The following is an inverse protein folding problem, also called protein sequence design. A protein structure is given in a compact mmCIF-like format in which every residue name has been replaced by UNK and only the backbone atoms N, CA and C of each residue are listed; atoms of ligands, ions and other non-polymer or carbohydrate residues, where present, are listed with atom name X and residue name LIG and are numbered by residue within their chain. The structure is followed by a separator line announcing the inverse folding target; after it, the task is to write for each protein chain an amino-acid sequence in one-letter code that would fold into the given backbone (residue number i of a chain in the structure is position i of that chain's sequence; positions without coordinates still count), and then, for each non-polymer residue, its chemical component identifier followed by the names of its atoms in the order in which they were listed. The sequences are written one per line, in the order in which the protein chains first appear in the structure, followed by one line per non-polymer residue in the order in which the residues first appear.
data_IF_318016556939
#
_entry.id   IF_318016556939
#
_cell.length_a   1.000
_cell.length_b   1.000
_cell.length_c   1.000
_cell.angle_alpha   90.00
_cell.angle_beta   90.00
_cell.angle_gamma   90.00
#
_symmetry.space_group_name_H-M   'P 1'
#
loop_
_entity.id
_entity.type
_entity.pdbx_description
1 polymer ?
#
# COMPACT_ATOMS: atom_id res chain seq x y z
N UNK A 1 34.17 19.46 -7.76
CA UNK A 1 34.71 17.81 -8.22
C UNK A 1 35.79 18.09 -9.21
N UNK A 2 36.76 17.04 -8.93
CA UNK A 2 37.60 17.30 -10.20
C UNK A 2 37.35 16.87 -11.16
N UNK A 3 37.71 17.19 -12.23
CA UNK A 3 37.30 16.97 -13.71
C UNK A 3 38.19 15.40 -13.39
N UNK A 4 37.15 14.73 -13.78
CA UNK A 4 37.63 13.01 -14.52
C UNK A 4 38.27 13.73 -15.58
N UNK A 5 39.57 13.49 -15.60
CA UNK A 5 40.24 13.30 -16.69
C UNK A 5 40.16 11.79 -17.66
N UNK A 6 39.01 12.08 -18.40
CA UNK A 6 39.26 10.75 -19.70
C UNK A 6 40.41 9.85 -19.70
N UNK A 7 41.05 9.00 -19.39
CA UNK A 7 42.01 8.27 -19.61
C UNK A 7 42.12 7.99 -21.41
N UNK A 8 43.07 8.05 -21.92
CA UNK A 8 43.34 8.00 -23.66
C UNK A 8 43.18 6.74 -24.13
N UNK A 9 42.11 6.88 -25.18
CA UNK A 9 41.87 5.61 -25.60
C UNK A 9 42.90 5.35 -26.13
N UNK A 10 43.10 3.72 -25.75
CA UNK A 10 44.03 2.56 -26.51
C UNK A 10 44.10 2.77 -28.34
N UNK A 11 44.94 2.53 -28.85
CA UNK A 11 45.27 3.15 -30.40
C UNK A 11 45.15 1.53 -30.92
N UNK A 12 43.94 1.92 -31.64
CA UNK A 12 43.34 0.62 -32.38
C UNK A 12 43.93 0.19 -34.11
N UNK A 13 44.00 1.63 -34.24
CA UNK A 13 44.51 1.46 -35.76
C UNK A 13 45.76 1.03 -36.42
N UNK A 14 45.76 0.62 -36.73
CA UNK A 14 47.54 0.13 -37.82
C UNK A 14 47.91 0.18 -38.73
N UNK A 15 46.56 1.06 -39.44
CA UNK A 15 46.81 1.19 -40.54
C UNK A 15 46.43 0.08 -41.67
N UNK A 16 45.87 -0.73 -41.97
CA UNK A 16 45.97 -2.26 -42.28
C UNK A 16 44.87 -1.56 -43.52
N UNK A 17 45.80 -2.45 -44.61
CA UNK A 17 45.17 -2.51 -46.40
C UNK A 17 44.23 -3.73 -46.29
N UNK A 18 44.17 -4.76 -45.80
CA UNK A 18 42.97 -5.30 -45.95
C UNK A 18 42.02 -4.86 -46.18
N UNK A 19 41.35 -5.39 -47.75
CA UNK A 19 39.65 -4.09 -47.80
C UNK A 19 39.38 -5.73 -48.93
N UNK A 20 38.15 -5.20 -48.94
CA UNK A 20 37.24 -6.14 -50.00
C UNK A 20 36.27 -5.05 -50.53
N UNK A 21 36.03 -4.58 -52.03
CA UNK A 21 35.74 -4.02 -52.73
C UNK A 21 34.78 -4.58 -53.42
N UNK A 22 33.13 -4.47 -53.06
CA UNK A 22 31.88 -5.22 -53.82
C UNK A 22 31.47 -4.28 -54.96
N UNK A 23 30.88 -4.35 -56.30
CA UNK A 23 30.11 -3.30 -57.24
C UNK A 23 29.43 -4.25 -57.67
N UNK A 24 28.14 -3.99 -57.44
CA UNK A 24 26.58 -4.30 -57.91
C UNK A 24 27.09 -4.02 -60.14
N UNK A 25 26.88 -5.21 -60.63
CA UNK A 25 27.20 -5.66 -62.06
C UNK A 25 25.59 -5.65 -62.61
N UNK A 26 24.97 -4.64 -63.16
CA UNK A 26 23.77 -4.43 -63.63
C UNK A 26 23.54 -5.81 -64.75
N UNK A 27 24.72 -5.91 -65.44
CA UNK A 27 24.38 -6.48 -66.78
C UNK A 27 24.23 -8.09 -65.91
N UNK A 28 24.92 -7.99 -65.32
CA UNK A 28 24.85 -9.92 -64.81
C UNK A 28 23.82 -9.81 -63.56
N UNK A 29 23.17 -8.64 -62.89
CA UNK A 29 22.34 -8.39 -62.13
C UNK A 29 22.56 -9.02 -60.76
N UNK A 30 24.38 -9.24 -59.89
CA UNK A 30 24.78 -9.72 -59.26
C UNK A 30 26.27 -8.99 -58.85
N UNK A 31 26.25 -9.53 -57.74
CA UNK A 31 27.53 -8.61 -56.69
C UNK A 31 28.53 -8.93 -57.58
N UNK A 32 29.70 -8.27 -57.81
CA UNK A 32 30.91 -9.17 -57.65
C UNK A 32 32.15 -8.27 -56.96
N UNK A 33 32.82 -9.03 -56.49
CA UNK A 33 34.17 -8.59 -56.09
C UNK A 33 35.42 -8.13 -56.85
N UNK A 34 35.52 -6.80 -56.87
CA UNK A 34 36.26 -6.19 -57.89
C UNK A 34 38.26 -6.06 -57.24
N UNK A 35 37.97 -6.25 -56.23
CA UNK A 35 39.06 -6.25 -55.30
C UNK A 35 38.81 -6.99 -54.01
N UNK A 36 39.99 -7.91 -53.70
CA UNK A 36 39.94 -8.79 -52.42
C UNK A 36 41.52 -9.13 -51.87
N UNK A 37 41.96 -8.21 -50.69
CA UNK A 37 42.88 -8.77 -49.71
C UNK A 37 42.90 -8.97 -48.34
N UNK A 38 43.25 -10.23 -48.41
CA UNK A 38 42.98 -10.46 -46.96
C UNK A 38 44.29 -10.69 -45.63
N UNK A 39 45.58 -9.64 -46.31
CA UNK A 39 46.71 -9.63 -45.70
C UNK A 39 46.80 -8.60 -44.98
N UNK A 40 46.69 -9.02 -43.45
CA UNK A 40 46.54 -8.28 -42.42
C UNK A 40 47.83 -7.89 -42.03
N UNK A 41 48.07 -6.58 -41.33
CA UNK A 41 49.49 -6.30 -40.71
C UNK A 41 49.08 -6.34 -39.27
N UNK A 42 48.11 -7.13 -38.49
CA UNK A 42 47.75 -7.45 -37.40
C UNK A 42 47.48 -8.73 -36.98
N UNK A 43 47.16 -9.44 -35.77
CA UNK A 43 46.68 -10.79 -35.45
C UNK A 43 45.15 -10.28 -35.68
N UNK A 44 44.27 -11.48 -36.34
CA UNK A 44 43.21 -11.59 -36.17
C UNK A 44 42.89 -11.68 -34.81
N UNK A 45 41.28 -11.12 -34.14
CA UNK A 45 40.76 -11.65 -33.07
C UNK A 45 40.58 -12.82 -32.78
N UNK A 46 40.52 -13.08 -31.43
CA UNK A 46 40.67 -14.42 -31.51
C UNK A 46 39.06 -14.90 -31.65
N UNK A 47 38.11 -16.10 -32.57
CA UNK A 47 36.91 -16.28 -32.91
C UNK A 47 36.13 -16.02 -31.07
N UNK A 48 36.74 -16.81 -29.42
CA UNK A 48 36.22 -16.63 -28.91
C UNK A 48 35.46 -15.37 -28.12
N UNK A 49 36.47 -14.04 -28.68
CA UNK A 49 35.83 -12.63 -28.43
C UNK A 49 34.93 -11.81 -29.77
N UNK A 50 34.65 -12.77 -30.71
CA UNK A 50 33.99 -12.26 -31.96
C UNK A 50 32.67 -12.23 -31.34
N UNK A 51 31.81 -12.29 -30.55
CA UNK A 51 30.31 -11.80 -29.32
C UNK A 51 30.98 -10.55 -28.87
N UNK A 52 31.91 -9.99 -28.93
CA UNK A 52 32.49 -8.67 -28.22
C UNK A 52 32.80 -8.05 -29.34
N UNK A 53 32.75 -7.66 -30.46
CA UNK A 53 32.90 -6.98 -31.43
C UNK A 53 31.55 -5.68 -31.33
N UNK A 54 31.73 -4.55 -31.47
CA UNK A 54 30.44 -3.85 -31.58
C UNK A 54 29.28 -3.90 -33.01
N UNK A 55 29.87 -4.50 -33.99
CA UNK A 55 28.87 -4.95 -34.74
C UNK A 55 27.55 -6.04 -34.91
N UNK A 56 28.66 -7.10 -33.91
CA UNK A 56 27.95 -7.74 -33.38
C UNK A 56 26.86 -7.94 -31.93
N UNK A 57 27.42 -7.41 -31.54
CA UNK A 57 26.77 -6.93 -29.81
C UNK A 57 25.40 -6.43 -30.50
N UNK A 58 24.34 -6.74 -30.41
CA UNK A 58 23.04 -6.54 -30.97
C UNK A 58 22.22 -7.52 -29.99
N UNK A 59 21.07 -7.10 -29.22
CA UNK A 59 19.84 -7.71 -29.34
C UNK A 59 19.21 -8.25 -30.13
N UNK A 60 18.38 -9.70 -29.63
CA UNK A 60 17.46 -9.75 -30.51
C UNK A 60 15.97 -9.47 -30.34
N UNK A 61 15.15 -9.41 -31.21
CA UNK A 61 14.05 -8.91 -30.52
C UNK A 61 13.06 -9.51 -29.19
N UNK A 62 13.38 -11.07 -28.92
CA UNK A 62 12.63 -11.53 -27.99
C UNK A 62 13.51 -10.97 -26.93
N UNK A 63 14.98 -11.26 -26.88
CA UNK A 63 15.87 -10.56 -25.71
C UNK A 63 15.44 -8.98 -25.33
N UNK A 64 14.97 -8.28 -26.47
CA UNK A 64 14.33 -6.94 -26.22
C UNK A 64 12.97 -6.88 -25.19
N UNK A 65 12.38 -8.25 -25.54
CA UNK A 65 10.82 -8.22 -25.29
C UNK A 65 10.87 -8.54 -23.92
N UNK A 66 11.86 -9.30 -23.87
CA UNK A 66 11.98 -10.14 -22.26
C UNK A 66 12.72 -9.48 -20.80
N UNK A 67 13.39 -8.85 -21.74
CA UNK A 67 13.95 -7.69 -20.71
C UNK A 67 13.47 -6.27 -20.57
N UNK A 68 12.25 -6.17 -21.43
CA UNK A 68 11.19 -5.19 -20.89
C UNK A 68 10.10 -5.46 -20.03
N UNK A 69 9.72 -6.86 -20.63
CA UNK A 69 8.78 -7.50 -19.56
C UNK A 69 9.60 -7.85 -17.90
N UNK A 70 10.67 -8.07 -18.25
CA UNK A 70 11.62 -8.12 -16.83
C UNK A 70 11.36 -6.65 -16.33
N UNK A 71 11.68 -5.69 -16.82
CA UNK A 71 11.94 -4.37 -16.31
C UNK A 71 10.45 -3.59 -16.12
N UNK A 72 9.55 -4.28 -16.43
CA UNK A 72 8.12 -3.82 -16.22
C UNK A 72 7.64 -4.70 -14.63
N UNK A 73 8.88 -5.52 -14.65
CA UNK A 73 8.06 -6.53 -13.43
C UNK A 73 9.18 -6.18 -12.32
N UNK A 74 9.92 -4.72 -12.42
CA UNK A 74 10.52 -4.15 -11.60
C UNK A 74 11.91 -4.50 -11.29
N UNK A 75 12.62 -5.48 -12.08
CA UNK A 75 13.85 -5.95 -11.93
C UNK A 75 14.50 -5.29 -12.44
N UNK A 76 15.85 -4.91 -11.83
CA UNK A 76 16.54 -3.75 -12.32
C UNK A 76 17.36 -4.74 -13.50
N UNK A 77 18.09 -3.37 -14.25
CA UNK A 77 19.11 -3.95 -14.97
C UNK A 77 20.07 -5.25 -15.55
N UNK A 78 20.75 -4.79 -14.05
CA UNK A 78 21.75 -5.45 -13.84
C UNK A 78 21.28 -7.27 -13.04
N UNK A 79 20.46 -7.57 -12.48
CA UNK A 79 19.19 -8.53 -12.23
C UNK A 79 19.13 -9.47 -13.38
N UNK A 80 18.67 -8.34 -14.66
CA UNK A 80 18.57 -8.93 -15.88
C UNK A 80 19.57 -9.63 -16.21
N UNK A 81 20.33 -8.79 -16.60
CA UNK A 81 21.78 -8.86 -16.78
C UNK A 81 22.63 -10.55 -16.30
N UNK A 82 22.42 -10.26 -15.42
CA UNK A 82 23.01 -11.72 -14.01
C UNK A 82 22.11 -13.16 -14.40
N UNK A 83 20.65 -12.62 -14.96
CA UNK A 83 20.17 -14.06 -15.22
C UNK A 83 20.23 -14.44 -16.59
N UNK A 84 20.62 -14.12 -17.89
CA UNK A 84 20.97 -14.16 -19.29
C UNK A 84 21.92 -14.99 -19.08
N UNK A 85 23.36 -15.33 -18.52
CA UNK A 85 23.98 -16.56 -18.65
C UNK A 85 23.26 -17.88 -18.30
N UNK A 86 22.64 -17.50 -17.51
CA UNK A 86 21.75 -18.94 -16.96
C UNK A 86 20.99 -19.44 -17.92
N UNK A 87 20.56 -19.04 -19.02
CA UNK A 87 19.55 -19.06 -20.08
C UNK A 87 20.40 -19.07 -21.47
N UNK A 88 21.71 -18.71 -21.30
CA UNK A 88 22.51 -18.67 -22.07
C UNK A 88 24.05 -19.77 -22.50
N UNK A 89 24.24 -20.17 -21.34
CA UNK A 89 25.00 -21.44 -20.90
C UNK A 89 26.22 -20.68 -20.61
N UNK A 90 26.15 -19.53 -20.29
CA UNK A 90 27.72 -18.31 -20.16
C UNK A 90 27.38 -17.15 -20.25
N UNK A 91 28.34 -16.33 -19.73
CA UNK A 91 28.35 -14.95 -19.60
C UNK A 91 28.52 -15.06 -21.66
N UNK A 92 29.66 -15.20 -21.67
CA UNK A 92 30.35 -15.43 -23.05
C UNK A 92 29.29 -15.39 -24.30
N UNK A 93 28.31 -16.53 -24.14
CA UNK A 93 27.16 -16.78 -24.93
C UNK A 93 26.12 -15.65 -25.21
N UNK A 94 25.48 -14.82 -23.99
CA UNK A 94 24.88 -13.61 -23.95
C UNK A 94 24.74 -12.88 -25.20
N UNK A 95 26.13 -12.22 -25.90
CA UNK A 95 26.40 -11.30 -27.05
C UNK A 95 26.45 -10.28 -27.02
N UNK A 96 25.90 -9.89 -26.02
CA UNK A 96 26.29 -8.56 -25.78
C UNK A 96 25.77 -8.02 -24.29
N UNK A 97 26.38 -6.81 -23.90
CA UNK A 97 27.28 -6.41 -22.35
C UNK A 97 26.14 -5.44 -21.88
N UNK A 98 25.94 -5.24 -20.68
CA UNK A 98 25.11 -4.03 -19.78
C UNK A 98 24.81 -2.50 -20.27
N UNK A 99 25.97 -2.05 -21.10
CA UNK A 99 25.84 -0.85 -22.09
C UNK A 99 24.78 -0.99 -22.32
N UNK A 100 24.90 -1.70 -23.07
CA UNK A 100 23.53 -2.46 -24.83
C UNK A 100 22.36 -2.32 -24.55
N UNK A 101 22.38 -3.20 -23.43
CA UNK A 101 20.95 -2.61 -22.39
C UNK A 101 20.41 -2.12 -21.93
N UNK A 102 21.22 -1.43 -21.62
CA UNK A 102 21.24 0.22 -21.43
C UNK A 102 20.68 1.32 -22.16
N UNK A 103 21.59 1.13 -23.68
CA UNK A 103 21.59 1.92 -24.90
C UNK A 103 19.53 1.45 -25.27
N UNK A 104 19.39 0.10 -25.59
CA UNK A 104 18.37 -0.11 -25.96
C UNK A 104 16.99 0.20 -25.60
N UNK A 105 17.24 0.27 -24.10
CA UNK A 105 16.01 1.11 -22.97
C UNK A 105 16.01 2.31 -23.41
N UNK A 106 17.11 3.49 -23.41
CA UNK A 106 17.09 4.23 -23.93
C UNK A 106 16.36 4.55 -25.08
N UNK A 107 16.54 3.55 -26.22
CA UNK A 107 15.98 4.13 -27.21
C UNK A 107 14.52 3.47 -27.22
N UNK A 108 13.71 2.84 -27.02
CA UNK A 108 12.90 2.55 -26.57
C UNK A 108 11.98 3.43 -25.93
N UNK A 109 12.80 3.70 -25.10
CA UNK A 109 12.37 5.46 -24.23
C UNK A 109 11.90 6.76 -25.60
N UNK A 110 12.98 6.74 -26.20
CA UNK A 110 12.90 8.14 -27.15
C UNK A 110 11.97 7.61 -28.48
N UNK A 111 11.40 6.39 -28.07
CA UNK A 111 10.42 5.82 -29.95
C UNK A 111 8.89 6.51 -28.83
N UNK A 112 8.43 6.96 -27.87
CA UNK A 112 7.36 7.20 -27.13
C UNK A 112 7.18 8.30 -26.93
N UNK A 113 5.79 9.28 -27.23
CA UNK A 113 5.64 10.48 -26.42
C UNK A 113 5.84 10.79 -25.33
N UNK A 114 6.19 12.08 -24.64
CA UNK A 114 6.19 12.79 -24.11
C UNK A 114 5.77 11.66 -22.72
N UNK A 115 6.26 11.41 -21.18
CA UNK A 115 6.03 10.81 -20.28
C UNK A 115 4.39 10.95 -19.48
N UNK A 116 3.93 12.06 -19.85
CA UNK A 116 2.88 12.84 -18.68
C UNK A 116 1.96 12.51 -20.50
N UNK A 117 2.23 12.80 -21.54
CA UNK A 117 0.47 12.12 -22.48
C UNK A 117 0.25 11.12 -22.68
N UNK A 118 1.38 10.27 -22.00
CA UNK A 118 0.79 8.50 -21.92
C UNK A 118 0.53 8.31 -20.98
N UNK A 119 0.70 8.94 -19.59
CA UNK A 119 -0.50 8.51 -18.50
C UNK A 119 -1.71 9.29 -18.86
N UNK A 120 -2.13 10.31 -19.48
CA UNK A 120 -3.16 10.71 -19.59
C UNK A 120 -3.99 9.67 -20.29
N UNK A 121 -3.66 9.62 -21.63
CA UNK A 121 -3.73 8.52 -22.60
C UNK A 121 -4.00 6.90 -21.79
N UNK A 122 -3.20 6.58 -20.53
CA UNK A 122 -3.30 5.15 -20.34
C UNK A 122 -4.40 5.35 -19.22
N UNK A 123 -4.62 6.74 -18.51
CA UNK A 123 -5.70 6.76 -17.50
C UNK A 123 -6.91 7.39 -18.28
N UNK A 124 -7.59 7.23 -19.32
CA UNK A 124 -8.40 7.91 -20.28
C UNK A 124 -9.72 7.73 -19.31
N UNK A 125 -9.95 9.05 -18.98
CA UNK A 125 -11.41 9.07 -17.94
C UNK A 125 -10.61 11.18 -17.10
N UNK A 126 -9.10 11.47 -17.29
CA UNK A 126 -8.96 12.63 -16.17
C UNK A 126 -9.33 14.07 -16.57
N UNK A 127 -9.79 14.58 -15.73
CA UNK A 127 -9.96 16.02 -16.28
C UNK A 127 -8.97 16.44 -15.05
N UNK A 128 -8.10 17.22 -15.75
CA UNK A 128 -7.34 18.19 -15.33
C UNK A 128 -6.12 18.96 -15.99
N UNK A 129 -5.43 20.00 -16.12
CA UNK A 129 -4.14 20.57 -15.59
C UNK A 129 -3.03 19.56 -15.29
N UNK A 130 -2.08 19.67 -16.03
CA UNK A 130 -0.84 18.88 -15.40
C UNK A 130 -0.07 19.03 -14.09
N UNK A 131 -1.28 19.57 -12.86
CA UNK A 131 -0.79 20.02 -11.77
C UNK A 131 -0.86 18.29 -10.98
N UNK A 132 -2.27 18.19 -10.81
CA UNK A 132 -2.84 16.82 -9.72
C UNK A 132 -3.17 15.85 -10.62
N UNK A 133 -2.31 14.26 -10.36
CA UNK A 133 -3.49 13.31 -11.04
C UNK A 133 -4.69 12.85 -9.74
N UNK A 134 -5.59 12.22 -10.45
CA UNK A 134 -6.46 11.44 -10.02
C UNK A 134 -6.84 10.51 -10.51
N UNK A 135 -6.66 9.24 -10.15
CA UNK A 135 -7.39 7.85 -10.65
C UNK A 135 -7.94 6.89 -9.43
N UNK A 136 -9.04 6.58 -10.00
CA UNK A 136 -9.95 5.26 -9.50
C UNK A 136 -10.34 4.69 -10.59
N UNK A 137 -9.86 3.06 -10.50
CA UNK A 137 -10.36 1.52 -11.47
C UNK A 137 -12.09 1.43 -11.18
N UNK A 138 -12.60 0.67 -12.18
CA UNK A 138 -13.90 0.90 -12.25
C UNK A 138 -14.58 -0.54 -10.82
N UNK A 139 -13.58 -0.93 -10.16
CA UNK A 139 -13.44 -2.15 -9.54
C UNK A 139 -13.11 -1.14 -7.93
N UNK A 140 -12.18 -0.52 -8.48
CA UNK A 140 -12.30 0.06 -6.91
C UNK A 140 -13.19 1.35 -6.46
N UNK A 141 -13.62 1.41 -7.46
CA UNK A 141 -15.22 2.42 -7.48
C UNK A 141 -16.37 1.29 -6.86
N UNK A 142 -16.20 0.02 -7.61
CA UNK A 142 -17.33 -0.39 -6.62
C UNK A 142 -17.08 -1.40 -5.37
N UNK A 143 -15.72 -1.42 -4.99
CA UNK A 143 -15.99 -2.00 -3.67
C UNK A 143 -15.57 -0.58 -2.81
N UNK A 144 -15.39 0.42 -2.86
CA UNK A 144 -16.33 1.76 -2.17
C UNK A 144 -17.48 1.80 -2.14
N UNK A 145 -18.50 1.54 -3.38
CA UNK A 145 -19.41 1.01 -2.92
C UNK A 145 -20.06 0.27 -1.85
N UNK A 146 -19.10 -0.84 -1.59
CA UNK A 146 -19.52 -1.78 -0.49
C UNK A 146 -18.84 -1.36 0.64
N UNK A 147 -17.93 -1.16 1.07
CA UNK A 147 -16.86 -0.76 1.94
C UNK A 147 -16.24 0.47 2.03
N UNK A 148 -17.02 1.40 1.28
CA UNK A 148 -16.76 2.75 1.82
C UNK A 148 -16.97 3.43 3.14
N UNK A 149 -17.46 2.57 4.05
CA UNK A 149 -18.10 3.53 4.92
C UNK A 149 -16.76 3.69 6.10
N UNK A 150 -15.79 3.36 6.10
CA UNK A 150 -14.42 4.00 6.38
C UNK A 150 -13.57 4.00 5.37
N UNK A 151 -12.69 5.38 5.27
CA UNK A 151 -11.30 5.41 4.10
C UNK A 151 -10.20 5.57 5.73
N UNK A 152 -9.09 5.40 4.92
CA UNK A 152 -7.87 5.62 5.44
C UNK A 152 -7.13 6.63 4.61
N UNK A 153 -6.85 7.50 4.89
CA UNK A 153 -6.11 8.59 4.05
C UNK A 153 -4.51 8.94 4.59
N UNK A 154 -3.43 8.52 3.67
CA UNK A 154 -1.89 8.83 4.04
C UNK A 154 -1.39 9.19 2.99
N UNK A 155 -0.90 10.47 3.13
CA UNK A 155 0.00 10.93 2.23
C UNK A 155 1.28 11.19 2.40
N UNK A 156 1.64 10.04 2.33
CA UNK A 156 3.41 10.08 2.44
C UNK A 156 3.91 8.64 1.81
N UNK A 157 3.61 8.26 0.48
CA UNK A 157 4.31 7.50 -0.26
C UNK A 157 5.98 7.97 -0.70
N UNK A 158 7.26 7.25 -1.38
CA UNK A 158 8.07 7.83 -1.78
C UNK A 158 7.53 8.69 -3.19
N UNK A 159 8.82 9.68 -2.88
CA UNK A 159 8.20 10.82 -3.94
C UNK A 159 8.84 10.07 -5.46
N UNK A 160 8.11 10.34 -6.35
CA UNK A 160 8.50 10.03 -7.63
C UNK A 160 9.80 10.53 -8.43
N UNK A 161 10.49 11.08 -9.26
CA UNK A 161 11.30 11.55 -10.17
C UNK A 161 11.10 13.08 -10.09
N UNK A 162 9.53 13.22 -10.09
CA UNK A 162 9.34 14.72 -9.96
C UNK A 162 9.35 15.62 -8.83
N UNK A 163 9.14 14.26 -7.61
CA UNK A 163 8.91 14.83 -6.31
C UNK A 163 7.89 14.83 -5.75
N UNK A 164 7.02 14.50 -6.45
CA UNK A 164 5.19 14.62 -6.46
C UNK A 164 5.02 13.67 -5.40
N UNK A 165 4.70 13.95 -4.00
CA UNK A 165 3.59 12.75 -3.04
C UNK A 165 2.46 12.17 -3.78
N UNK A 166 2.39 10.98 -3.34
CA UNK A 166 1.30 9.87 -3.86
C UNK A 166 0.49 9.90 -2.47
N UNK A 167 -0.67 10.11 -2.44
CA UNK A 167 -2.02 9.71 -1.92
C UNK A 167 -2.60 8.59 -2.31
N UNK A 168 -3.27 8.07 -1.48
CA UNK A 168 -4.09 6.78 -1.37
C UNK A 168 -5.43 6.92 -0.56
N UNK A 169 -6.44 6.63 -0.83
CA UNK A 169 -7.45 6.56 -0.11
C UNK A 169 -7.46 5.01 0.23
N UNK A 170 -7.99 4.47 1.35
CA UNK A 170 -7.94 2.81 0.95
C UNK A 170 -8.85 2.60 2.42
N UNK A 171 -9.18 1.27 1.96
CA UNK A 171 -10.31 0.62 3.17
C UNK A 171 -9.90 -0.56 3.90
N UNK A 172 -10.69 -1.80 3.70
CA UNK A 172 -10.98 -2.89 3.90
C UNK A 172 -12.38 -3.44 3.57
N UNK A 173 -11.76 -4.66 2.95
CA UNK A 173 -12.84 -5.80 2.56
C UNK A 173 -13.62 -6.86 3.45
N UNK A 174 -14.51 -7.64 2.87
CA UNK A 174 -14.81 -8.45 4.12
C UNK A 174 -14.02 -9.47 4.07
N UNK A 175 -12.64 -9.78 4.37
CA UNK A 175 -11.98 -10.46 4.29
C UNK A 175 -11.34 -9.51 5.73
N UNK A 176 -11.45 -8.24 5.98
CA UNK A 176 -10.39 -7.25 6.86
C UNK A 176 -9.23 -7.22 6.31
N UNK A 177 -9.50 -7.54 4.44
CA UNK A 177 -7.87 -7.16 4.40
C UNK A 177 -7.53 -5.39 3.25
N UNK A 178 -6.86 -4.97 3.35
CA UNK A 178 -6.45 -3.46 3.07
C UNK A 178 -7.05 -3.46 1.41
N UNK A 179 -7.66 -2.67 0.95
CA UNK A 179 -8.34 -2.28 -0.60
C UNK A 179 -7.79 -0.83 -0.50
N UNK A 180 -7.88 -0.26 -1.84
CA UNK A 180 -7.27 1.02 -2.56
C UNK A 180 -8.39 1.40 -3.16
N UNK A 181 -9.11 2.40 -2.90
CA UNK A 181 -10.32 3.14 -3.77
C UNK A 181 -10.09 3.84 -4.38
N UNK A 182 -9.08 4.84 -4.51
CA UNK A 182 -8.32 5.66 -4.81
C UNK A 182 -7.16 6.21 -5.11
N UNK A 183 -6.59 6.29 -5.79
CA UNK A 183 -4.72 7.46 -5.60
C UNK A 183 -4.98 8.75 -6.42
N UNK A 184 -4.34 9.48 -5.76
CA UNK A 184 -3.30 10.66 -6.47
C UNK A 184 -2.38 10.89 -6.51
N UNK A 185 -1.50 11.96 -7.30
CA UNK A 185 -0.45 12.23 -7.26
C UNK A 185 -0.83 14.00 -7.37
N UNK A 186 0.09 14.40 -6.12
CA UNK A 186 -0.66 15.85 -6.07
C UNK A 186 1.01 16.93 -5.68
N UNK A 187 1.17 18.27 -6.47
CA UNK A 187 2.03 18.72 -6.37
C UNK A 187 2.46 19.29 -4.84
N UNK A 188 1.58 19.61 -4.61
CA UNK A 188 2.12 20.63 -2.98
C UNK A 188 1.09 19.51 -1.67
N UNK A 189 0.80 20.15 -0.48
CA UNK A 189 0.84 19.63 0.69
C UNK A 189 0.13 20.90 1.34
N UNK A 190 -0.92 21.65 0.31
CA UNK A 190 -1.41 22.56 0.76
C UNK A 190 -3.00 22.30 1.55
N UNK A 191 -3.81 23.14 2.33
CA UNK A 191 -5.00 23.08 2.56
C UNK A 191 -5.88 22.90 1.36
N UNK A 192 -6.21 23.95 0.40
CA UNK A 192 -6.35 23.74 -0.76
C UNK A 192 -6.29 22.43 -1.62
N UNK A 193 -5.30 22.24 -1.99
CA UNK A 193 -4.83 21.03 -2.70
C UNK A 193 -5.43 19.91 -2.45
N UNK A 194 -5.78 19.62 -0.90
CA UNK A 194 -6.17 18.61 -0.35
C UNK A 194 -7.62 18.46 -0.12
N UNK A 195 -8.72 19.96 -0.15
CA UNK A 195 -9.80 20.13 -0.29
C UNK A 195 -9.85 19.82 -1.88
N UNK A 196 -8.93 20.01 -3.03
CA UNK A 196 -9.69 19.77 -4.78
C UNK A 196 -9.77 18.18 -4.59
N UNK A 197 -8.57 17.42 -3.77
CA UNK A 197 -8.29 15.61 -3.47
C UNK A 197 -9.66 15.22 -3.30
N UNK A 198 -10.51 15.67 -2.14
CA UNK A 198 -11.62 15.34 -1.04
C UNK A 198 -12.52 15.67 -2.08
N UNK A 199 -12.83 16.46 -2.85
CA UNK A 199 -14.04 17.22 -3.63
C UNK A 199 -13.76 16.14 -5.15
N UNK A 200 -12.92 15.81 -5.77
CA UNK A 200 -12.70 14.75 -6.30
C UNK A 200 -12.90 13.49 -5.48
N UNK A 201 -12.48 12.97 -4.59
CA UNK A 201 -13.12 11.45 -4.43
C UNK A 201 -14.46 11.46 -4.20
N UNK A 202 -14.97 12.58 -3.87
CA UNK A 202 -16.59 12.69 -3.57
C UNK A 202 -17.67 12.32 -5.23
N UNK A 203 -16.63 13.26 -5.91
CA UNK A 203 -17.60 13.26 -7.15
C UNK A 203 -16.96 11.57 -8.15
N UNK A 204 -16.18 10.80 -7.77
CA UNK A 204 -15.39 9.50 -7.99
C UNK A 204 -16.60 8.80 -7.20
N UNK A 205 -16.70 8.59 -6.20
CA UNK A 205 -17.58 7.75 -5.26
C UNK A 205 -19.37 7.86 -5.12
N UNK A 206 -19.89 8.55 -6.33
CA UNK A 206 -21.33 8.77 -6.66
C UNK A 206 -22.21 9.03 -5.31
N UNK A 207 -21.61 9.87 -4.26
CA UNK A 207 -22.51 10.37 -3.27
C UNK A 207 -22.08 9.16 -2.31
N UNK A 208 -22.11 8.21 -1.50
CA UNK A 208 -22.38 7.13 -0.69
C UNK A 208 -21.17 7.99 0.31
N UNK A 209 -22.30 7.94 1.84
CA UNK A 209 -21.64 8.90 2.76
C UNK A 209 -20.71 8.40 3.51
N UNK A 210 -19.67 9.07 3.72
CA UNK A 210 -18.47 8.07 4.47
C UNK A 210 -19.29 8.48 5.80
N UNK A 211 -18.73 7.69 6.59
CA UNK A 211 -18.91 7.05 8.15
C UNK A 211 -17.98 7.96 9.04
N UNK A 212 -16.47 7.89 8.64
CA UNK A 212 -15.38 8.04 9.43
C UNK A 212 -13.98 8.12 8.28
N UNK A 213 -13.23 8.80 8.93
CA UNK A 213 -11.94 9.63 7.87
C UNK A 213 -10.85 9.08 8.92
N UNK A 214 -9.24 8.53 8.70
CA UNK A 214 -8.48 8.00 9.09
C UNK A 214 -7.33 9.15 8.70
N UNK A 215 -6.35 9.82 9.34
CA UNK A 215 -5.43 10.95 8.71
C UNK A 215 -4.50 10.39 9.51
N UNK A 216 -2.98 10.86 8.75
CA UNK A 216 -1.50 11.25 9.45
C UNK A 216 -1.83 12.56 10.14
N UNK A 217 -2.85 13.37 10.28
CA UNK A 217 -2.78 14.48 11.32
C UNK A 217 -2.06 15.59 11.09
N UNK A 218 -1.88 15.78 9.71
CA UNK A 218 -1.42 17.09 9.44
C UNK A 218 -2.29 18.12 8.72
N UNK A 219 -2.27 19.45 9.19
CA UNK A 219 -2.97 20.59 9.98
C UNK A 219 -3.60 20.95 8.22
N UNK A 220 -2.64 20.54 7.05
CA UNK A 220 -3.68 20.68 5.88
C UNK A 220 -4.91 19.72 5.62
N UNK A 221 -4.87 18.90 5.92
CA UNK A 221 -5.40 17.60 5.63
C UNK A 221 -6.86 17.88 6.71
N UNK A 222 -6.40 18.25 7.91
CA UNK A 222 -7.81 18.31 8.83
C UNK A 222 -8.29 19.32 8.32
N UNK A 223 -8.10 20.50 7.82
CA UNK A 223 -8.25 21.81 7.45
C UNK A 223 -9.58 21.48 6.43
N UNK A 224 -8.89 20.47 5.06
CA UNK A 224 -9.64 20.34 4.30
C UNK A 224 -11.05 18.94 4.43
N UNK A 225 -10.45 17.79 5.71
CA UNK A 225 -11.62 16.86 5.63
C UNK A 225 -12.57 17.87 6.60
N UNK A 226 -12.65 18.83 7.42
CA UNK A 226 -13.31 19.77 7.90
C UNK A 226 -14.30 20.43 6.89
N UNK A 227 -13.39 21.09 5.84
CA UNK A 227 -14.39 21.79 4.86
C UNK A 227 -15.20 21.27 3.96
N UNK A 228 -14.97 20.03 3.67
CA UNK A 228 -15.37 18.96 2.83
C UNK A 228 -16.59 18.17 2.88
N UNK A 229 -16.05 17.58 4.63
CA UNK A 229 -16.82 16.48 5.28
C UNK A 229 -16.87 16.68 6.79
N UNK A 230 -17.90 17.83 7.10
CA UNK A 230 -17.79 18.70 8.67
C UNK A 230 -18.74 17.72 9.50
N UNK A 231 -19.60 16.39 9.07
CA UNK A 231 -20.19 15.66 9.60
C UNK A 231 -19.30 14.35 9.79
N UNK A 232 -18.38 14.18 9.45
CA UNK A 232 -17.41 12.57 9.56
C UNK A 232 -16.95 12.49 10.95
N UNK A 233 -16.60 11.27 11.34
CA UNK A 233 -15.82 11.32 12.43
C UNK A 233 -14.59 11.15 11.96
N UNK A 234 -13.83 11.95 12.13
CA UNK A 234 -12.16 12.18 11.96
C UNK A 234 -11.46 11.66 13.09
N UNK A 235 -10.42 11.00 12.90
CA UNK A 235 -9.36 10.41 13.68
C UNK A 235 -7.88 10.17 12.97
N UNK A 236 -7.27 10.17 14.20
CA UNK A 236 -5.59 9.95 13.53
C UNK A 236 -5.44 8.62 13.53
N UNK A 237 -4.39 8.20 12.48
CA UNK A 237 -3.68 7.49 12.37
C UNK A 237 -2.79 6.77 13.62
N UNK A 238 -3.11 5.84 14.21
CA UNK A 238 -2.46 4.72 15.37
C UNK A 238 -0.53 5.22 15.26
N UNK A 239 -0.24 4.37 13.79
CA UNK A 239 0.86 4.25 13.11
C UNK A 239 1.75 5.54 13.27
N UNK A 240 1.17 7.01 12.90
CA UNK A 240 1.63 7.80 12.19
C UNK A 240 1.55 8.74 13.91
N UNK A 241 0.67 8.79 14.65
CA UNK A 241 0.94 8.88 16.32
C UNK A 241 2.03 8.32 16.68
N UNK A 242 2.29 6.86 16.97
CA UNK A 242 3.58 6.30 18.03
C UNK A 242 4.45 6.55 16.84
N UNK A 243 4.77 7.06 15.63
CA UNK A 243 6.25 7.37 14.95
C UNK A 243 6.37 8.97 15.51
N UNK A 244 5.49 10.19 15.33
CA UNK A 244 5.44 11.17 15.75
C UNK A 244 5.72 11.45 17.58
N UNK A 245 5.38 10.82 18.03
CA UNK A 245 5.94 10.58 19.46
C UNK A 245 7.10 10.39 19.87
N UNK A 246 7.72 9.22 18.81
CA UNK A 246 9.11 8.66 18.57
C UNK A 246 9.50 9.43 18.18
N UNK A 247 9.71 10.67 17.27
CA UNK A 247 10.60 11.12 17.04
C UNK A 247 10.80 12.36 18.08
N UNK A 248 9.42 12.97 18.67
CA UNK A 248 9.27 14.36 19.40
C UNK A 248 9.91 13.98 20.64
N UNK A 249 9.46 12.16 21.43
CA UNK A 249 10.32 12.27 22.37
C UNK A 249 11.34 11.71 22.88
N UNK A 250 11.72 10.88 21.71
CA UNK A 250 13.18 9.76 21.47
C UNK A 250 13.59 9.34 23.18
N UNK A 251 12.24 8.88 23.55
CA UNK A 251 12.40 8.04 24.51
C UNK A 251 11.33 6.37 24.42
N UNK A 252 12.28 5.22 23.92
CA UNK A 252 11.62 4.11 23.15
C UNK A 252 10.39 4.08 24.54
N UNK A 253 10.82 3.34 25.76
CA UNK A 253 10.17 2.97 26.65
C UNK A 253 8.58 3.76 27.31
N UNK A 254 9.16 5.52 26.80
CA UNK A 254 7.16 6.31 27.02
C UNK A 254 6.78 5.67 25.67
N UNK A 255 7.40 5.74 24.24
CA UNK A 255 6.77 5.20 23.27
C UNK A 255 6.02 3.93 23.47
N UNK A 256 6.63 3.30 24.14
CA UNK A 256 6.09 1.89 24.28
C UNK A 256 4.69 2.07 25.08
N UNK A 257 4.99 2.80 26.54
CA UNK A 257 3.79 3.11 27.17
C UNK A 257 2.46 3.39 26.63
N UNK A 258 3.05 4.44 25.85
CA UNK A 258 1.89 5.66 25.29
C UNK A 258 1.38 4.68 24.44
N UNK A 259 2.01 3.84 23.46
CA UNK A 259 1.10 2.76 22.84
C UNK A 259 0.05 2.00 23.61
N UNK A 260 0.25 1.70 24.31
CA UNK A 260 -0.51 0.76 25.73
C UNK A 260 -1.52 1.33 26.37
N UNK A 261 -1.43 3.16 26.30
CA UNK A 261 -1.89 3.79 27.27
C UNK A 261 -3.31 4.20 25.65
N UNK A 262 -2.90 4.56 24.46
CA UNK A 262 -3.29 4.82 23.40
C UNK A 262 -4.43 3.65 22.58
N UNK A 263 -4.11 2.63 22.97
CA UNK A 263 -4.69 1.47 22.37
C UNK A 263 -5.20 0.57 23.47
N UNK A 264 -5.23 1.06 24.52
CA UNK A 264 -6.08 0.33 25.59
C UNK A 264 -7.75 0.64 25.76
N UNK A 265 -8.17 -0.25 26.23
CA UNK A 265 -9.66 -0.06 26.10
C UNK A 265 -10.03 -0.07 27.25
N UNK A 266 -10.26 1.07 27.45
CA UNK A 266 -10.33 1.35 29.30
C UNK A 266 -11.21 2.80 29.73
N UNK A 267 -12.09 2.30 30.20
CA UNK A 267 -12.94 3.51 30.94
C UNK A 267 -12.00 4.87 30.86
N UNK A 268 -12.81 6.08 30.52
CA UNK A 268 -12.40 7.72 30.31
C UNK A 268 -11.36 8.19 31.42
N UNK A 269 -12.35 7.28 32.50
CA UNK A 269 -11.53 7.80 34.14
C UNK A 269 -10.35 7.39 34.28
N UNK A 270 -10.24 5.84 33.47
CA UNK A 270 -8.95 4.83 33.70
C UNK A 270 -7.76 5.56 32.75
N UNK A 271 -8.36 5.67 31.75
CA UNK A 271 -7.01 6.37 30.43
C UNK A 271 -6.64 7.71 30.90
N UNK A 272 -7.09 8.58 31.98
CA UNK A 272 -6.76 10.09 32.36
C UNK A 272 -5.81 9.54 33.49
N UNK A 273 -6.30 8.90 34.40
CA UNK A 273 -5.33 8.68 35.23
C UNK A 273 -4.03 7.80 35.20
N UNK A 274 -4.34 6.98 33.88
CA UNK A 274 -2.85 6.12 33.33
C UNK A 274 -2.26 7.42 32.49
N UNK A 275 -2.70 8.20 31.79
CA UNK A 275 -1.89 9.28 30.74
C UNK A 275 -1.47 10.17 32.29
N UNK A 276 -2.01 10.52 33.31
CA UNK A 276 -1.35 11.92 34.25
C UNK A 276 -0.51 10.56 34.57
N UNK A 277 -0.25 9.87 35.22
CA UNK A 277 0.84 8.52 35.60
C UNK A 277 2.19 8.76 34.44
N UNK A 278 1.97 8.56 33.34
CA UNK A 278 2.73 8.05 32.33
C UNK A 278 3.59 9.77 31.96
N UNK A 279 2.60 10.81 32.54
CA UNK A 279 3.45 12.07 32.02
C UNK A 279 4.25 12.21 33.07
N UNK A 280 4.05 11.95 34.45
CA UNK A 280 4.86 12.19 35.71
C UNK A 280 5.54 11.70 36.31
N UNK A 281 6.00 10.13 35.18
CA UNK A 281 7.10 9.37 35.05
C UNK A 281 8.05 9.54 34.67
N UNK A 282 7.95 10.22 33.76
CA UNK A 282 8.79 11.18 32.72
C UNK A 282 8.98 12.59 32.37
N UNK A 283 8.54 13.10 33.43
CA UNK A 283 8.83 14.17 33.67
C UNK A 283 8.26 15.39 32.27
N UNK A 284 7.42 15.17 31.77
CA UNK A 284 6.80 15.59 30.67
C UNK A 284 5.77 16.93 30.84
N UNK A 285 5.43 16.77 31.77
CA UNK A 285 4.16 17.70 32.36
C UNK A 285 4.39 19.53 31.39
N UNK A 286 5.28 19.97 31.64
CA UNK A 286 5.38 21.44 31.22
C UNK A 286 5.67 21.03 29.35
N UNK A 287 5.66 20.10 28.74
CA UNK A 287 6.22 19.96 27.72
C UNK A 287 5.09 20.42 26.41
N UNK A 288 5.00 21.29 25.71
CA UNK A 288 3.72 21.99 24.66
C UNK A 288 3.32 20.85 23.56
N UNK A 289 4.23 20.34 23.33
CA UNK A 289 3.53 19.18 22.45
C UNK A 289 2.82 18.08 22.94
N UNK A 290 3.32 17.25 24.14
CA UNK A 290 2.45 16.52 24.78
C UNK A 290 1.11 17.00 25.29
N UNK A 291 1.18 18.46 25.74
CA UNK A 291 -0.13 18.96 26.23
C UNK A 291 -1.16 19.02 24.96
N UNK A 292 -0.71 19.01 24.04
CA UNK A 292 -1.34 19.37 22.61
C UNK A 292 -1.81 18.29 22.02
N UNK A 293 -1.30 17.20 22.65
CA UNK A 293 -1.71 16.27 22.01
C UNK A 293 -2.75 15.21 22.59
N UNK A 294 -2.67 15.54 24.33
CA UNK A 294 -3.77 15.28 24.79
C UNK A 294 -5.25 16.11 24.88
N UNK A 295 -4.85 17.16 24.30
CA UNK A 295 -6.42 18.42 23.94
C UNK A 295 -6.80 17.71 23.15
N UNK A 296 -6.23 16.96 22.13
CA UNK A 296 -6.79 16.45 20.90
C UNK A 296 -7.19 14.64 20.89
N UNK A 297 -6.57 14.35 22.16
CA UNK A 297 -7.24 12.57 22.53
C UNK A 297 -8.80 12.13 22.28
N UNK A 298 -9.33 12.98 21.56
CA UNK A 298 -11.25 12.62 21.18
C UNK A 298 -10.48 12.39 19.62
N UNK A 299 -9.60 12.31 19.09
CA UNK A 299 -9.46 12.15 17.79
C UNK A 299 -8.16 10.76 17.65
N UNK A 300 -8.11 10.45 19.00
CA UNK A 300 -6.86 9.14 18.62
C UNK A 300 -6.98 7.99 20.35
N UNK A 301 -7.70 8.64 21.29
CA UNK A 301 -7.62 7.48 22.36
C UNK A 301 -8.26 6.55 22.29
N UNK A 302 -8.69 5.55 22.32
CA UNK A 302 -9.57 4.52 22.33
C UNK A 302 -10.69 4.75 23.16
N UNK A 303 -10.67 5.07 24.52
CA UNK A 303 -11.28 5.64 25.40
C UNK A 303 -12.22 6.75 24.75
N UNK A 304 -11.72 7.90 24.34
CA UNK A 304 -12.98 8.46 24.11
C UNK A 304 -13.35 8.13 22.51
N UNK A 305 -13.05 7.05 21.54
CA UNK A 305 -13.47 6.41 20.26
C UNK A 305 -14.72 5.55 20.36
N UNK A 306 -14.48 4.92 21.30
CA UNK A 306 -15.29 3.70 21.11
C UNK A 306 -16.52 3.77 20.88
N UNK A 307 -17.35 2.82 20.43
CA UNK A 307 -18.91 2.95 19.97
C UNK A 307 -18.41 3.84 18.73
N UNK A 308 -17.40 4.25 17.82
CA UNK A 308 -17.58 4.94 16.53
C UNK A 308 -16.90 4.01 15.65
N UNK A 309 -17.99 3.70 14.87
CA UNK A 309 -16.93 2.69 13.50
C UNK A 309 -15.92 3.32 12.74
N UNK A 310 -14.94 2.65 12.81
CA UNK A 310 -13.15 2.04 12.44
C UNK A 310 -13.22 1.54 11.29
N UNK A 311 -13.81 0.50 11.52
CA UNK A 311 -13.27 -0.95 10.22
C UNK A 311 -11.96 -1.77 10.72
N UNK A 312 -11.90 -1.50 12.21
CA UNK A 312 -10.57 -2.39 12.31
C UNK A 312 -9.33 -1.81 12.56
N UNK A 313 -9.37 -0.19 12.22
CA UNK A 313 -8.26 0.24 11.57
C UNK A 313 -7.34 0.88 13.60
N UNK A 314 -7.60 0.15 14.27
CA UNK A 314 -7.38 0.53 15.98
C UNK A 314 -5.56 0.45 15.59
N UNK A 315 -5.57 -0.56 15.01
CA UNK A 315 -3.90 -0.84 14.91
C UNK A 315 -3.09 -0.69 14.10
N UNK A 316 -1.73 -0.70 13.84
CA UNK A 316 -0.67 0.53 13.18
C UNK A 316 -0.29 -0.53 12.21
N UNK A 317 -0.82 -1.75 12.10
CA UNK A 317 -0.47 -2.72 11.22
C UNK A 317 -0.74 -2.54 9.24
N UNK A 318 -1.99 -1.41 9.51
CA UNK A 318 -2.83 -1.08 8.52
C UNK A 318 -2.00 -0.55 7.32
N UNK A 319 -1.94 0.93 8.20
CA UNK A 319 -1.11 1.87 7.74
C UNK A 319 0.27 1.79 7.48
N UNK A 320 0.84 1.32 8.45
CA UNK A 320 2.70 0.23 8.23
C UNK A 320 2.40 -0.96 7.41
N UNK A 321 0.94 -1.36 6.74
CA UNK A 321 1.69 -2.92 6.13
C UNK A 321 0.95 -2.16 4.57
N UNK A 322 0.08 -0.98 4.69
CA UNK A 322 0.10 -0.43 3.38
C UNK A 322 1.54 0.01 2.64
N UNK A 323 1.93 1.22 3.30
CA UNK A 323 3.39 1.29 3.18
C UNK A 323 4.22 0.36 3.45
N UNK A 324 4.56 -0.95 3.19
CA UNK A 324 5.43 -1.93 3.35
C UNK A 324 4.84 -2.29 2.44
N UNK A 325 3.98 -2.99 1.91
CA UNK A 325 3.81 -3.31 0.34
C UNK A 325 3.87 -2.54 -0.72
N UNK A 326 3.22 -0.84 -0.72
CA UNK A 326 4.28 0.03 -1.57
C UNK A 326 5.29 0.19 -1.80
N UNK A 327 6.15 0.35 -0.62
CA UNK A 327 7.54 0.08 -0.31
C UNK A 327 8.46 -0.52 -1.65
N UNK A 328 7.63 -2.04 -1.47
CA UNK A 328 8.11 -2.66 -2.73
C UNK A 328 8.16 -2.65 -4.02
N UNK A 329 7.00 -2.01 -4.17
CA UNK A 329 6.62 -1.53 -5.76
C UNK A 329 6.84 -0.52 -6.77
N UNK A 330 6.98 0.90 -5.48
CA UNK A 330 7.07 1.90 -5.48
C UNK A 330 8.73 2.65 -5.49
N UNK A 331 9.77 3.05 -6.61
CA UNK A 331 10.65 3.41 -6.81
C UNK A 331 11.06 5.25 -7.17
N UNK A 332 11.86 6.24 -6.04
CA UNK A 332 11.78 7.10 -6.62
C UNK A 332 12.48 8.24 -7.62
N UNK A 333 13.22 6.98 -8.26
CA UNK A 333 13.68 7.53 -9.53
C UNK A 333 12.37 7.29 -10.88
N UNK A 334 11.49 6.38 -10.87
CA UNK A 334 10.10 6.26 -11.34
C UNK A 334 9.40 7.67 -12.24
N UNK A 335 9.50 7.36 -13.42
CA UNK A 335 8.60 8.67 -14.12
C UNK A 335 7.09 8.21 -14.01
N UNK A 336 6.71 8.95 -14.85
CA UNK A 336 4.96 9.11 -14.26
C UNK A 336 4.57 7.59 -14.80
N UNK A 337 4.72 7.38 -15.56
CA UNK A 337 4.47 6.14 -16.59
C UNK A 337 4.82 4.84 -15.85
N UNK A 338 5.81 4.94 -15.53
CA UNK A 338 6.57 3.34 -14.61
C UNK A 338 5.77 3.62 -13.65
N UNK A 339 5.88 4.68 -12.85
CA UNK A 339 4.83 4.83 -11.99
C UNK A 339 3.86 4.46 -11.84
N UNK A 340 2.86 4.32 -12.21
CA UNK A 340 1.43 3.98 -12.76
C UNK A 340 1.30 2.65 -12.85
N UNK A 341 2.36 2.39 -14.02
CA UNK A 341 2.51 0.70 -13.84
C UNK A 341 2.52 -0.10 -12.73
N UNK A 342 4.01 0.57 -12.16
CA UNK A 342 4.16 -0.32 -10.59
C UNK A 342 3.09 -0.01 -9.47
N UNK A 343 2.15 0.68 -9.85
CA UNK A 343 1.11 0.84 -8.78
C UNK A 343 0.17 0.30 -9.01
N UNK A 344 -0.19 0.07 -10.43
CA UNK A 344 -1.42 -0.87 -10.73
C UNK A 344 -0.90 -2.66 -10.52
N UNK A 345 0.28 -2.90 -10.31
CA UNK A 345 1.03 -3.84 -10.21
C UNK A 345 0.44 -4.54 -8.85
N UNK A 346 0.74 -3.08 -7.57
CA UNK A 346 1.07 -3.44 -6.34
C UNK A 346 -1.06 -3.33 -6.10
N UNK A 347 -1.72 -2.80 -7.04
CA UNK A 347 -3.00 -3.02 -6.20
C UNK A 347 -3.73 -4.36 -7.09
N UNK A 348 -3.25 -4.74 -7.88
CA UNK A 348 -3.44 -6.31 -8.73
C UNK A 348 -2.65 -7.66 -7.87
N UNK A 349 -1.72 -7.27 -7.25
CA UNK A 349 -1.25 -8.36 -5.89
C UNK A 349 -2.29 -8.46 -5.08
N UNK A 350 -2.93 -6.93 -4.28
CA UNK A 350 -4.12 -7.08 -3.52
C UNK A 350 -5.25 -7.73 -3.98
N UNK A 351 -5.80 -7.37 -4.74
CA UNK A 351 -6.50 -8.30 -5.30
C UNK A 351 -6.80 -9.50 -5.29
N UNK A 352 -5.09 -9.65 -5.49
CA UNK A 352 -5.24 -11.25 -5.71
C UNK A 352 -4.68 -12.05 -4.13
N UNK A 353 -4.38 -10.91 -3.38
CA UNK A 353 -4.70 -11.79 -1.96
C UNK A 353 -6.53 -12.10 -1.39
N UNK A 354 -6.98 -11.12 -1.92
CA UNK A 354 -8.25 -11.21 -1.57
C UNK A 354 -9.22 -12.13 -2.55
N UNK A 355 -8.98 -12.69 -3.89
CA UNK A 355 -8.99 -13.94 -4.62
C UNK A 355 -8.55 -14.80 -3.75
N UNK A 356 -7.69 -14.95 -3.36
CA UNK A 356 -7.10 -16.61 -2.67
C UNK A 356 -7.96 -16.72 -1.18
N UNK A 357 -8.42 -15.20 -0.14
CA UNK A 357 -9.04 -15.60 0.95
C UNK A 357 -10.48 -15.93 0.18
N UNK A 358 -10.81 -15.24 -0.65
CA UNK A 358 -12.04 -15.57 -1.10
C UNK A 358 -12.05 -17.50 -1.25
N UNK A 359 -11.04 -17.58 -2.15
CA UNK A 359 -11.32 -19.44 -2.08
C UNK A 359 -10.54 -20.19 -1.11
N UNK A 360 -10.00 -19.50 0.29
CA UNK A 360 -9.83 -20.29 1.16
C UNK A 360 -11.08 -20.75 2.16
N UNK A 361 -12.19 -19.34 1.45
CA UNK A 361 -12.98 -19.48 2.29
C UNK A 361 -14.74 -20.54 1.85
N UNK A 362 -14.18 -20.59 0.46
CA UNK A 362 -15.20 -21.63 -0.51
C UNK A 362 -14.54 -23.72 0.54
N UNK A 363 -13.63 -23.04 0.92
CA UNK A 363 -12.72 -24.97 1.32
C UNK A 363 -13.42 -25.58 2.42
N UNK A 364 -14.30 -25.55 2.77
CA UNK A 364 -14.58 -26.05 4.03
C UNK A 364 -15.41 -25.43 5.11
N UNK A 365 -15.62 -25.68 6.45
CA UNK A 365 -16.22 -25.29 7.47
C UNK A 365 -15.08 -25.17 8.60
N UNK A 366 -14.59 -24.36 9.32
CA UNK A 366 -13.49 -24.94 10.13
C UNK A 366 -13.76 -25.81 10.80
N UNK A 367 -13.13 -26.36 11.98
CA UNK A 367 -13.34 -26.81 13.51
C UNK A 367 -13.73 -26.27 14.29
N UNK A 368 -15.08 -27.01 14.76
CA UNK A 368 -15.36 -25.88 15.84
C UNK A 368 -14.85 -26.53 17.10
N UNK A 369 -14.94 -25.33 18.07
CA UNK A 369 -13.84 -25.31 19.49
C UNK A 369 -14.38 -24.98 20.65
N UNK A 370 -15.58 -25.06 20.37
CA UNK A 370 -16.69 -24.48 21.42
C UNK A 370 -17.60 -25.25 21.78
N UNK A 371 -17.85 -25.06 22.93
CA UNK A 371 -18.94 -25.79 24.11
C UNK A 371 -20.30 -25.48 22.94
N UNK A 372 -20.48 -24.41 22.09
CA UNK A 372 -22.03 -23.88 21.58
C UNK A 372 -21.54 -24.42 19.52
N UNK A 373 -21.53 -24.90 19.79
CA UNK A 373 -21.58 -25.71 18.63
C UNK A 373 -21.82 -24.92 17.24
N UNK A 374 -23.41 -25.27 17.95
CA UNK A 374 -24.81 -24.80 16.78
C UNK A 374 -24.59 -23.17 16.72
N UNK A 375 -23.97 -22.64 16.92
CA UNK A 375 -24.15 -20.81 16.94
C UNK A 375 -22.67 -20.40 16.37
N UNK A 376 -21.43 -21.44 16.73
CA UNK A 376 -20.60 -21.31 15.94
C UNK A 376 -20.29 -21.66 14.48
N UNK A 377 -20.79 -22.75 14.26
CA UNK A 377 -21.41 -23.29 12.97
C UNK A 377 -22.09 -22.34 12.37
N UNK A 378 -22.70 -21.91 12.92
CA UNK A 378 -24.03 -20.64 12.38
C UNK A 378 -22.61 -19.69 11.82
N UNK A 379 -22.04 -19.03 12.77
CA UNK A 379 -21.03 -17.94 12.53
C UNK A 379 -19.92 -18.50 11.50
N UNK A 380 -19.58 -19.49 11.57
CA UNK A 380 -18.78 -19.73 10.35
C UNK A 380 -19.30 -19.89 8.76
N UNK A 381 -21.40 -19.80 8.69
CA UNK A 381 -21.60 -19.47 7.92
C UNK A 381 -21.88 -18.58 7.01
N UNK A 382 -22.10 -17.97 8.07
CA UNK A 382 -22.33 -15.97 7.77
C UNK A 382 -20.99 -15.04 8.07
N UNK A 383 -19.88 -15.45 8.22
CA UNK A 383 -18.56 -15.35 8.20
C UNK A 383 -17.98 -15.40 6.92
N UNK A 384 -16.67 -14.36 6.26
CA UNK A 384 -15.82 -15.29 5.95
C UNK A 384 -14.65 -15.55 6.78
N UNK A 385 -14.03 -16.28 5.96
CA UNK A 385 -12.84 -17.32 6.65
C UNK A 385 -12.45 -16.49 7.93
N UNK A 386 -11.90 -15.33 7.38
CA UNK A 386 -10.59 -14.95 8.11
C UNK A 386 -11.46 -13.69 9.26
N UNK A 387 -12.79 -13.46 9.03
CA UNK A 387 -13.27 -12.58 10.00
C UNK A 387 -14.30 -13.23 11.24
N UNK A 388 -14.53 -14.87 10.31
CA UNK A 388 -15.02 -16.10 11.49
C UNK A 388 -13.35 -16.67 12.74
N UNK A 389 -12.31 -16.35 12.16
CA UNK A 389 -11.43 -16.36 12.58
C UNK A 389 -10.89 -15.30 14.02
N UNK A 390 -11.56 -14.13 13.53
CA UNK A 390 -11.37 -12.75 14.39
C UNK A 390 -12.52 -13.11 15.48
N UNK A 391 -13.39 -13.19 15.22
CA UNK A 391 -14.46 -13.26 15.75
C UNK A 391 -14.27 -14.99 16.81
N UNK A 392 -13.82 -15.65 16.42
CA UNK A 392 -13.90 -17.38 17.14
C UNK A 392 -13.28 -17.26 18.60
N UNK A 393 -12.29 -16.49 19.29
CA UNK A 393 -11.68 -16.12 20.40
C UNK A 393 -12.50 -15.29 21.55
N UNK A 394 -13.28 -14.52 20.87
CA UNK A 394 -14.09 -14.01 21.12
C UNK A 394 -15.68 -14.79 22.02
N UNK A 395 -16.14 -15.62 20.72
CA UNK A 395 -17.13 -16.86 21.25
C UNK A 395 -16.91 -17.70 22.35
N UNK A 396 -15.65 -18.45 21.85
CA UNK A 396 -15.10 -19.10 23.32
C UNK A 396 -15.12 -18.32 24.30
N UNK A 397 -14.56 -17.20 24.39
CA UNK A 397 -14.88 -16.69 26.01
C UNK A 397 -16.46 -16.05 26.43
N UNK A 398 -17.44 -16.30 25.64
CA UNK A 398 -18.31 -16.22 26.10
C UNK A 398 -19.33 -17.29 26.44
N UNK A 399 -18.20 -18.31 26.98
CA UNK A 399 -18.98 -20.05 27.72
C UNK A 399 -18.35 -19.82 29.08
N UNK A 400 -17.58 -18.57 29.49
CA UNK A 400 -17.39 -18.05 30.82
C UNK A 400 -18.18 -16.90 31.21
N UNK A 401 -19.17 -16.69 30.27
CA UNK A 401 -20.05 -15.34 31.01
C UNK A 401 -21.56 -16.07 31.70
N UNK A 402 -21.64 -15.35 32.48
CA UNK A 402 -22.94 -15.45 33.44
C UNK A 402 -23.73 -14.42 33.39
N UNK A 403 -25.61 -14.26 33.13
CA UNK A 403 -25.90 -13.16 33.74
C UNK A 403 -25.91 -13.29 35.32
N UNK A 404 -26.20 -12.37 35.78
CA UNK A 404 -26.58 -12.18 37.15
C UNK A 404 -27.74 -11.76 37.35
N UNK A 405 -27.98 -10.57 36.80
CA UNK A 405 -29.60 -10.02 36.67
C UNK A 405 -29.83 -9.72 35.50
N UNK A 406 -31.92 -9.84 35.61
CA UNK A 406 -32.50 -9.48 34.62
C UNK A 406 -33.21 -8.40 34.63
N UNK A 407 -33.29 -7.15 34.48
CA UNK A 407 -34.34 -5.98 34.39
C UNK A 407 -34.98 -5.89 33.39
N UNK A 408 -36.61 -6.28 33.39
CA UNK A 408 -37.27 -5.82 32.15
C UNK A 408 -38.00 -5.12 32.64
N UNK A 409 -37.87 -4.34 31.58
CA UNK A 409 -39.06 -2.72 30.84
C UNK A 409 -40.08 -3.41 29.81
N UNK A 410 -41.16 -2.76 29.56
CA UNK A 410 -42.04 -3.03 28.85
C UNK A 410 -41.43 -3.06 27.22
N UNK A 411 -40.45 -2.32 26.94
CA UNK A 411 -39.89 -2.69 25.28
C UNK A 411 -38.71 -3.21 25.28
N UNK A 412 -37.89 -3.44 26.45
CA UNK A 412 -36.47 -3.67 26.50
C UNK A 412 -36.53 -4.59 28.06
N UNK A 413 -35.46 -5.35 27.72
CA UNK A 413 -34.51 -6.47 28.91
C UNK A 413 -33.60 -6.31 29.14
N UNK A 414 -32.99 -5.69 30.06
CA UNK A 414 -31.58 -5.50 30.36
C UNK A 414 -30.85 -6.33 31.15
N UNK A 415 -29.70 -7.05 30.73
CA UNK A 415 -29.04 -8.31 31.50
C UNK A 415 -27.89 -7.72 32.42
N UNK A 416 -27.43 -8.07 33.39
CA UNK A 416 -26.08 -7.30 33.66
C UNK A 416 -25.15 -9.18 33.91
N UNK A 417 -24.42 -8.77 32.96
CA UNK A 417 -23.62 -10.32 32.75
C UNK A 417 -22.05 -9.65 33.33
N UNK A 418 -21.64 -10.88 33.90
CA UNK A 418 -20.21 -10.78 34.29
C UNK A 418 -19.21 -12.35 34.50
N UNK A 419 -17.82 -12.48 34.09
CA UNK A 419 -16.90 -13.23 33.83
C UNK A 419 -16.80 -14.25 35.24
N UNK A 420 -17.45 -15.60 35.08
CA UNK A 420 -17.05 -16.64 35.75
C UNK A 420 -16.01 -16.63 36.35
N UNK A 421 -16.07 -16.40 38.05
CA UNK A 421 -14.85 -16.12 39.05
C UNK A 421 -14.15 -14.98 39.01
N UNK A 422 -15.12 -13.66 38.63
CA UNK A 422 -14.87 -12.27 38.51
C UNK A 422 -16.14 -11.85 38.94
N UNK A 423 -16.80 -11.90 39.84
CA UNK A 423 -18.21 -10.86 39.78
C UNK A 423 -18.06 -9.48 40.22
N UNK A 424 -16.72 -8.73 40.71
CA UNK A 424 -16.49 -7.26 40.04
C UNK A 424 -16.90 -6.46 39.12
N UNK A 425 -16.70 -7.29 38.13
CA UNK A 425 -16.26 -6.62 36.68
C UNK A 425 -17.92 -6.99 36.03
N UNK A 426 -18.48 -6.06 35.93
CA UNK A 426 -20.05 -6.38 35.49
C UNK A 426 -20.50 -5.67 34.18
N UNK A 427 -20.81 -6.29 33.04
CA UNK A 427 -21.45 -5.40 31.68
C UNK A 427 -22.64 -5.27 32.07
N UNK A 428 -22.80 -4.47 31.02
CA UNK A 428 -24.34 -4.30 30.56
C UNK A 428 -24.51 -4.58 29.61
N UNK A 429 -25.78 -5.93 29.21
CA UNK A 429 -26.24 -5.96 27.54
C UNK A 429 -27.87 -5.72 27.49
N UNK A 430 -28.34 -4.64 26.54
CA UNK A 430 -29.90 -4.08 26.39
C UNK A 430 -29.86 -5.09 25.24
N UNK A 431 -31.51 -5.21 25.32
CA UNK A 431 -31.99 -6.08 24.12
C UNK A 431 -33.46 -5.31 23.94
N UNK A 432 -33.65 -5.44 22.93
CA UNK A 432 -34.59 -4.58 22.33
C UNK A 432 -35.77 -5.32 21.52
N UNK A 433 -36.83 -5.42 21.93
CA UNK A 433 -37.63 -6.50 21.38
C UNK A 433 -38.18 -6.17 19.55
N UNK A 434 -38.53 -5.10 20.13
CA UNK A 434 -39.48 -4.64 18.73
C UNK A 434 -37.88 -4.64 17.09
N UNK A 435 -36.90 -4.21 17.88
CA UNK A 435 -35.90 -4.09 16.99
C UNK A 435 -35.25 -5.74 16.83
N UNK A 436 -35.16 -6.48 17.60
CA UNK A 436 -34.62 -7.68 17.55
C UNK A 436 -33.17 -7.28 17.46
N UNK A 437 -32.62 -6.69 18.68
CA UNK A 437 -31.68 -6.55 18.68
C UNK A 437 -30.49 -6.29 20.26
N UNK A 438 -29.86 -6.51 20.13
CA UNK A 438 -28.67 -6.94 21.24
C UNK A 438 -27.91 -5.89 21.16
N UNK A 439 -27.33 -4.56 22.51
CA UNK A 439 -26.70 -3.99 22.32
C UNK A 439 -25.88 -3.76 23.61
N UNK A 440 -24.60 -3.61 23.44
CA UNK A 440 -23.45 -4.59 24.51
C UNK A 440 -22.85 -2.50 24.60
N UNK A 441 -23.35 -2.33 26.14
CA UNK A 441 -22.57 -1.11 26.74
C UNK A 441 -20.61 -1.33 26.46
N UNK A 442 -20.41 -2.13 26.38
CA UNK A 442 -18.86 -2.57 25.55
C UNK A 442 -18.59 -1.90 24.43
N UNK A 443 -19.63 -1.59 23.50
CA UNK A 443 -19.88 -0.98 22.34
C UNK A 443 -18.77 -1.83 20.91
N UNK A 444 -18.48 -3.29 21.32
CA UNK A 444 -17.55 -3.58 20.50
C UNK A 444 -18.26 -4.03 18.66
N UNK A 445 -19.55 -3.93 18.96
CA UNK A 445 -20.51 -4.38 17.44
C UNK A 445 -20.12 -3.09 16.66
N UNK A 446 -20.33 -1.66 17.62
CA UNK A 446 -20.34 -0.57 16.86
C UNK A 446 -19.41 -0.22 16.73
N UNK A 447 -17.76 -0.49 17.19
CA UNK A 447 -16.74 0.52 17.07
C UNK A 447 -16.11 -0.83 16.07
N UNK A 448 -16.35 -2.02 15.41
CA UNK A 448 -15.36 -2.97 14.90
C UNK A 448 -16.51 -3.72 14.11
N UNK A 449 -17.79 -3.79 14.47
CA UNK A 449 -18.49 -4.69 13.49
C UNK A 449 -18.61 -6.64 13.81
N UNK A 450 -18.49 -6.68 15.09
CA UNK A 450 -18.29 -7.77 15.39
C UNK A 450 -18.93 -8.16 16.95
N UNK A 451 -19.27 -9.10 17.39
CA UNK A 451 -20.09 -9.43 18.45
C UNK A 451 -18.69 -9.67 19.65
N UNK A 452 -19.18 -8.94 21.08
CA UNK A 452 -18.64 -8.90 22.11
C UNK A 452 -18.88 -10.35 22.43
N UNK A 453 -17.80 -11.04 23.46
CA UNK A 453 -18.23 -12.22 24.16
C UNK A 453 -19.34 -12.08 25.41
N UNK A 454 -20.07 -10.66 25.19
CA UNK A 454 -21.07 -10.46 26.51
C UNK A 454 -22.40 -10.84 25.60
N UNK A 455 -22.15 -10.97 24.36
CA UNK A 455 -23.51 -11.44 23.49
C UNK A 455 -23.76 -12.52 23.13
#
# INVERSE_FOLDING_TARGET
MEKRKKEPRLETRTGCEARMDVKFVPETRRWHIFYFSDEHNHDLLDTQFSAMLPAHRKMTEADIMQMMNMLKSGISTSQIFGLLPSQADGYEFVGYGPRDMYNEIARQRHQVPGDAAQVLKKLEDMRGLLRNLFWSDGISQLDYQLFGDVIAFDATYKKNKYSCPLVIFSGVNHHNQTIIFVAALIVDKTTDTYIWLLRQLMFAIKGKTLTSIITDGAMAIRNAVRDVFPEVRHRLCAWHLIRNTTSNVRNPSFTSKFQKIMLGDYEISVFKHKWVQLIEEFGFEDKPWVNNMYEEKHMWATADIRGKFFAGFRTTSRCEGLHSVMARYMGSQYDLTSFVEHFQRCVAHLRFKEFNADYESTRGVPVMQTCIELLERFAAEVYTHEIFLLFQPFFSRAGSMRVLNIENNNDCSKYIVCKHGRPDFLWTVEFRQEEMIFMCFYLRMESFGILCEHL
#
